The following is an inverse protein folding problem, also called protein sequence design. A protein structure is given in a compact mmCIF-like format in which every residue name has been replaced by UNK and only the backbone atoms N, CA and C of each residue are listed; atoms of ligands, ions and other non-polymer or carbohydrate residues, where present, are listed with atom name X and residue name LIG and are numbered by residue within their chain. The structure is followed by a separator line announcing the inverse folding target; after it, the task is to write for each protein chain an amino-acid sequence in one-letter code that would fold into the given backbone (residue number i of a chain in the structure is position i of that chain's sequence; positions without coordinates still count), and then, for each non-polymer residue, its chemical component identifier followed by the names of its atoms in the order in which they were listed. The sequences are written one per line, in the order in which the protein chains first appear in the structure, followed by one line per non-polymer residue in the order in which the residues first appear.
data_IF_427163199991
#
_entry.id   IF_427163199991
#
_cell.length_a   1.000
_cell.length_b   1.000
_cell.length_c   1.000
_cell.angle_alpha   90.00
_cell.angle_beta   90.00
_cell.angle_gamma   90.00
#
_symmetry.space_group_name_H-M   'P 1'
#
loop_
_entity.id
_entity.type
_entity.pdbx_description
1 polymer ?
#
# COMPACT_ATOMS: atom_id res chain seq x y z
N UNK A 1 18.10 -3.95 -18.22
CA UNK A 1 16.74 -4.54 -19.33
C UNK A 1 15.77 -3.92 -19.18
N UNK A 2 15.50 -3.51 -20.05
CA UNK A 2 14.05 -3.01 -20.23
C UNK A 2 13.31 -4.20 -20.43
N UNK A 3 12.43 -3.69 -19.00
CA UNK A 3 10.98 -4.44 -18.93
C UNK A 3 9.84 -4.40 -19.55
N UNK A 4 9.62 -3.43 -20.30
CA UNK A 4 8.42 -2.71 -21.05
C UNK A 4 8.52 -3.37 -23.01
N UNK A 5 7.66 -4.12 -22.50
CA UNK A 5 7.67 -5.08 -24.06
C UNK A 5 8.30 -6.36 -23.87
N UNK A 6 9.59 -6.62 -23.16
CA UNK A 6 10.27 -7.62 -22.68
C UNK A 6 9.83 -8.37 -21.32
N UNK A 7 10.44 -10.05 -21.67
CA UNK A 7 10.59 -10.60 -20.13
C UNK A 7 11.62 -11.33 -19.81
N UNK A 8 12.28 -11.95 -18.86
CA UNK A 8 12.82 -13.37 -18.94
C UNK A 8 12.64 -14.20 -17.87
N UNK A 9 12.67 -15.75 -17.69
CA UNK A 9 12.56 -16.43 -16.86
C UNK A 9 12.70 -16.12 -15.48
N UNK A 10 13.52 -15.15 -15.06
CA UNK A 10 13.77 -15.31 -13.10
C UNK A 10 12.66 -14.33 -12.78
N UNK A 11 12.41 -13.46 -13.91
CA UNK A 11 11.09 -12.26 -13.29
C UNK A 11 9.86 -13.13 -13.31
N UNK A 12 9.73 -14.33 -14.67
CA UNK A 12 8.62 -15.08 -14.91
C UNK A 12 8.38 -15.72 -13.48
N UNK A 13 9.02 -16.58 -12.83
CA UNK A 13 9.53 -17.28 -11.67
C UNK A 13 9.38 -16.81 -10.81
N UNK A 14 9.45 -15.33 -10.19
CA UNK A 14 9.43 -14.72 -9.09
C UNK A 14 8.01 -14.44 -9.31
N UNK A 15 7.68 -13.48 -10.21
CA UNK A 15 6.11 -13.44 -10.20
C UNK A 15 4.83 -14.86 -9.83
N UNK A 16 5.15 -15.67 -10.70
CA UNK A 16 4.44 -16.75 -10.52
C UNK A 16 4.54 -17.33 -9.11
N UNK A 17 5.69 -17.45 -8.25
CA UNK A 17 6.07 -17.59 -6.84
C UNK A 17 5.34 -16.72 -5.93
N UNK A 18 4.58 -15.41 -6.36
CA UNK A 18 4.68 -14.50 -5.55
C UNK A 18 2.48 -14.44 -5.77
N UNK A 19 2.06 -14.57 -6.98
CA UNK A 19 0.94 -15.24 -7.44
C UNK A 19 0.31 -15.94 -6.57
N UNK A 20 0.86 -17.19 -6.69
CA UNK A 20 0.58 -18.53 -5.53
C UNK A 20 0.87 -18.19 -4.26
N UNK A 21 0.90 -17.19 -3.51
CA UNK A 21 1.68 -17.40 -2.24
C UNK A 21 0.76 -15.82 -1.93
N UNK A 22 -0.08 -14.84 -2.81
CA UNK A 22 -0.40 -13.80 -2.56
C UNK A 22 -2.24 -14.40 -1.89
N UNK A 23 -2.73 -13.34 -1.53
CA UNK A 23 -4.12 -13.85 -0.67
C UNK A 23 -4.76 -13.27 -2.18
N UNK A 24 -6.20 -13.98 -2.48
CA UNK A 24 -7.24 -13.42 -2.79
C UNK A 24 -7.09 -13.40 -4.38
N UNK A 25 -7.50 -12.15 -4.76
CA UNK A 25 -7.20 -12.35 -6.57
C UNK A 25 -5.91 -11.18 -6.58
N UNK A 26 -5.16 -10.60 -5.61
CA UNK A 26 -3.99 -10.37 -5.94
C UNK A 26 -2.92 -11.14 -7.09
N UNK A 27 -3.07 -11.17 -8.57
CA UNK A 27 -2.62 -11.99 -9.36
C UNK A 27 -1.87 -10.58 -10.42
N UNK A 28 -2.06 -9.78 -10.29
CA UNK A 28 -1.42 -8.97 -11.30
C UNK A 28 0.10 -8.11 -10.62
N UNK A 29 1.07 -8.14 -11.30
CA UNK A 29 2.40 -7.83 -10.44
C UNK A 29 3.07 -6.79 -10.93
N UNK A 30 3.28 -5.62 -10.22
CA UNK A 30 4.68 -4.89 -11.23
C UNK A 30 5.73 -5.18 -9.84
N UNK A 31 6.60 -5.08 -10.29
CA UNK A 31 8.58 -5.58 -9.86
C UNK A 31 8.68 -3.94 -9.57
N UNK A 32 9.16 -4.00 -8.77
CA UNK A 32 9.53 -2.67 -8.20
C UNK A 32 11.19 -2.44 -7.60
N UNK A 33 12.17 -1.74 -7.43
CA UNK A 33 13.34 -1.67 -7.41
C UNK A 33 13.65 -1.56 -5.68
N UNK A 34 12.93 -0.95 -5.14
CA UNK A 34 13.05 -1.23 -3.04
C UNK A 34 11.87 -0.89 -2.71
N UNK A 35 11.52 -1.35 -1.88
CA UNK A 35 10.23 -0.59 -0.69
C UNK A 35 9.72 0.74 -1.10
N UNK A 36 10.20 1.64 -0.79
CA UNK A 36 9.97 2.85 -0.75
C UNK A 36 9.80 3.48 -2.47
N UNK A 37 9.91 2.48 -3.29
CA UNK A 37 9.47 2.77 -4.69
C UNK A 37 8.04 2.01 -5.20
N UNK A 38 8.01 0.74 -4.04
CA UNK A 38 6.59 0.01 -4.14
C UNK A 38 5.57 0.58 -3.69
N UNK A 39 6.27 1.79 -2.56
CA UNK A 39 5.04 2.33 -2.28
C UNK A 39 4.80 3.59 -2.81
N UNK A 40 5.43 4.47 -3.50
CA UNK A 40 5.37 5.16 -4.95
C UNK A 40 4.54 4.74 -5.70
N UNK A 41 4.59 3.38 -6.47
CA UNK A 41 3.72 2.61 -7.17
C UNK A 41 2.67 3.00 -6.87
N UNK A 42 2.46 2.01 -5.60
CA UNK A 42 1.10 1.74 -4.99
C UNK A 42 0.24 3.25 -4.87
N UNK A 43 0.48 4.73 -4.36
CA UNK A 43 0.07 5.67 -4.31
C UNK A 43 -0.33 5.73 -5.69
N UNK A 44 0.53 5.61 -6.61
CA UNK A 44 0.19 5.89 -7.68
C UNK A 44 -0.97 4.81 -8.55
N UNK A 45 -0.97 4.27 -8.46
CA UNK A 45 -2.20 3.26 -8.88
C UNK A 45 -3.20 3.76 -8.33
N UNK A 46 -3.57 3.73 -6.99
CA UNK A 46 -4.56 4.10 -6.01
C UNK A 46 -5.09 5.28 -7.01
N UNK A 47 -4.59 6.28 -6.96
CA UNK A 47 -5.38 7.82 -7.80
C UNK A 47 -4.96 7.34 -9.30
N UNK A 48 -4.33 6.42 -9.96
CA UNK A 48 -5.08 6.10 -11.12
C UNK A 48 -6.39 5.19 -11.33
N UNK A 49 -6.22 4.43 -10.60
CA UNK A 49 -7.78 3.72 -10.32
C UNK A 49 -9.02 4.94 -10.01
N UNK A 50 -8.66 5.74 -8.85
CA UNK A 50 -9.67 7.14 -9.12
C UNK A 50 -10.21 8.02 -10.07
N UNK A 51 -8.98 8.18 -11.02
CA UNK A 51 -9.19 9.02 -11.84
C UNK A 51 -9.64 8.56 -13.10
N UNK A 52 -9.61 6.84 -13.40
CA UNK A 52 -10.17 5.75 -14.01
C UNK A 52 -11.83 5.63 -13.64
N UNK A 53 -12.09 5.26 -12.47
CA UNK A 53 -13.68 5.31 -11.88
C UNK A 53 -14.06 6.50 -12.25
N UNK A 54 -13.21 8.21 -12.24
CA UNK A 54 -14.33 9.27 -12.35
C UNK A 54 -14.62 9.27 -13.65
N UNK A 55 -13.30 9.17 -14.60
CA UNK A 55 -13.40 9.23 -15.72
C UNK A 55 -15.11 8.49 -16.48
N UNK A 56 -14.94 7.23 -15.99
CA UNK A 56 -15.92 6.52 -16.13
C UNK A 56 -17.44 6.57 -15.87
N UNK A 57 -17.64 7.80 -14.73
CA UNK A 57 -18.80 8.67 -14.11
C UNK A 57 -19.07 9.73 -14.67
N UNK A 58 -18.44 10.61 -15.39
CA UNK A 58 -17.96 11.85 -16.06
C UNK A 58 -17.91 13.11 -15.38
N UNK A 59 -17.00 12.38 -14.19
CA UNK A 59 -17.15 13.71 -12.93
C UNK A 59 -15.57 14.14 -13.26
N UNK A 60 -15.52 14.90 -12.51
CA UNK A 60 -14.11 15.77 -12.11
C UNK A 60 -13.49 15.24 -11.13
N UNK A 61 -12.16 14.49 -11.02
CA UNK A 61 -11.42 13.76 -9.96
C UNK A 61 -10.62 15.31 -8.96
N UNK A 62 -11.66 15.15 -7.66
CA UNK A 62 -11.35 15.31 -6.45
C UNK A 62 -10.25 14.58 -5.85
N UNK A 63 -10.61 13.03 -5.32
CA UNK A 63 -10.10 12.22 -4.51
C UNK A 63 -8.31 12.06 -5.12
N UNK A 64 -7.17 12.77 -4.57
CA UNK A 64 -5.93 12.55 -4.82
C UNK A 64 -5.33 12.81 -3.74
N UNK A 65 -5.66 12.45 -2.26
CA UNK A 65 -4.86 12.42 -1.25
C UNK A 65 -5.44 10.52 -0.72
N UNK A 66 -4.28 10.54 0.31
CA UNK A 66 -4.66 9.11 1.08
C UNK A 66 -4.40 9.46 2.41
N UNK A 67 -5.07 8.72 3.09
CA UNK A 67 -4.89 8.67 4.25
C UNK A 67 -3.88 7.69 5.16
N UNK A 68 -3.17 8.29 5.79
CA UNK A 68 -2.05 7.10 6.69
C UNK A 68 -2.38 6.86 7.94
N UNK A 69 -1.96 6.28 8.53
CA UNK A 69 -1.33 6.04 10.22
C UNK A 69 -0.69 6.99 11.04
N UNK A 70 -1.07 7.68 12.53
CA UNK A 70 0.23 8.26 13.19
C UNK A 70 1.13 7.05 13.47
N UNK A 71 1.98 7.09 13.63
CA UNK A 71 3.43 6.42 13.92
C UNK A 71 4.02 5.41 12.78
N UNK A 72 3.12 6.10 11.65
CA UNK A 72 3.76 4.96 10.17
C UNK A 72 5.09 5.40 9.63
N UNK A 73 5.82 4.66 8.86
CA UNK A 73 6.82 4.43 7.82
C UNK A 73 6.79 3.84 6.64
N UNK A 74 6.68 4.39 5.48
CA UNK A 74 6.33 3.46 3.79
C UNK A 74 7.69 3.45 3.45
N UNK A 75 8.45 4.62 3.87
CA UNK A 75 9.57 4.74 2.79
C UNK A 75 10.70 5.73 2.79
N UNK A 76 11.73 6.19 2.06
CA UNK A 76 12.38 7.47 2.37
C UNK A 76 12.28 8.58 0.72
N UNK A 77 11.92 7.99 -0.03
CA UNK A 77 11.17 8.50 -1.21
C UNK A 77 9.85 9.57 -0.70
N UNK A 78 10.39 10.83 -1.53
CA UNK A 78 9.15 12.24 -1.63
C UNK A 78 7.81 11.56 -1.42
N UNK A 79 7.01 10.82 -2.01
CA UNK A 79 5.68 10.46 -1.84
C UNK A 79 5.65 9.49 -0.73
N UNK A 80 6.62 8.47 -0.36
CA UNK A 80 6.43 7.43 0.52
C UNK A 80 6.81 8.16 1.78
N UNK A 81 7.79 9.49 2.00
CA UNK A 81 7.24 10.43 2.85
C UNK A 81 6.08 10.93 3.26
N UNK A 82 5.50 11.26 2.12
CA UNK A 82 4.39 12.03 2.22
C UNK A 82 2.80 11.25 3.15
N UNK A 83 3.49 9.87 3.32
CA UNK A 83 2.48 9.24 4.16
C UNK A 83 3.27 8.82 5.36
N UNK A 84 4.62 8.91 5.57
CA UNK A 84 4.87 8.58 6.61
C UNK A 84 4.46 9.74 8.18
N UNK A 85 4.80 9.26 9.21
CA UNK A 85 4.33 10.24 10.49
C UNK A 85 4.73 11.02 10.51
N UNK A 86 4.33 12.58 10.35
CA UNK A 86 4.78 13.95 9.96
C UNK A 86 5.17 14.26 11.34
N UNK A 87 4.99 14.22 12.64
CA UNK A 87 5.78 14.41 13.42
C UNK A 87 6.72 13.58 14.33
N UNK A 88 6.55 12.60 14.67
CA UNK A 88 7.73 11.09 14.98
C UNK A 88 8.72 11.05 13.91
N UNK A 89 8.90 11.52 12.69
CA UNK A 89 9.64 11.22 11.37
C UNK A 89 10.86 11.93 11.42
N UNK A 90 11.84 11.45 10.45
CA UNK A 90 13.23 11.85 9.88
C UNK A 90 12.36 13.22 8.75
N UNK A 91 11.05 13.21 8.63
CA UNK A 91 10.96 13.81 7.47
C UNK A 91 10.47 15.05 7.58
N UNK A 92 10.46 15.68 8.87
CA UNK A 92 10.06 16.98 9.23
C UNK A 92 10.65 18.16 8.10
N UNK A 93 12.26 18.39 8.04
CA UNK A 93 13.10 18.67 7.30
C UNK A 93 12.14 18.82 5.62
N UNK A 94 11.95 18.16 5.20
CA UNK A 94 11.13 18.31 3.81
C UNK A 94 9.66 18.45 3.42
N UNK A 95 9.06 18.97 4.69
CA UNK A 95 7.82 19.27 4.90
C UNK A 95 7.12 20.17 3.48
N UNK A 96 8.20 20.94 3.68
CA UNK A 96 7.49 22.04 2.71
C UNK A 96 7.49 21.70 1.16
N UNK A 97 8.35 20.20 0.37
CA UNK A 97 8.33 19.66 -0.69
C UNK A 97 8.02 18.38 -0.96
N UNK A 98 7.03 17.72 0.34
CA UNK A 98 6.08 16.50 0.12
C UNK A 98 4.80 17.19 0.33
N UNK A 99 3.62 15.96 -0.60
CA UNK A 99 2.54 16.33 -1.04
C UNK A 99 1.49 16.36 0.85
N UNK A 100 0.73 17.63 1.04
CA UNK A 100 0.03 16.98 2.37
C UNK A 100 -1.00 15.65 2.27
N UNK A 101 -0.92 14.85 3.06
CA UNK A 101 -2.17 13.63 3.69
C UNK A 101 -2.75 13.87 4.49
N UNK A 102 -3.57 12.97 4.49
CA UNK A 102 -4.70 13.12 6.23
C UNK A 102 -3.98 11.82 7.08
N UNK A 103 -4.03 12.04 8.50
CA UNK A 103 -3.46 10.94 9.14
C UNK A 103 -4.78 10.66 10.11
N UNK A 104 -5.01 9.33 10.23
CA UNK A 104 -5.48 9.13 11.95
C UNK A 104 -4.96 8.59 12.54
N UNK A 105 -5.47 8.67 13.87
CA UNK A 105 -4.36 8.51 14.82
C UNK A 105 -4.01 7.18 14.55
N UNK A 106 -2.81 7.03 15.92
CA UNK A 106 -2.76 5.57 16.10
C UNK A 106 -3.09 4.47 16.35
N UNK A 107 -2.98 3.34 15.59
CA UNK A 107 -4.31 2.45 15.86
C UNK A 107 -3.97 1.84 17.48
N UNK A 108 -4.54 1.78 18.38
CA UNK A 108 -4.66 0.82 19.94
C UNK A 108 -3.83 -0.23 19.53
N UNK A 109 -2.54 -0.75 20.31
CA UNK A 109 -2.12 -1.84 20.68
C UNK A 109 -2.80 -2.92 20.14
N UNK A 110 -2.21 -3.82 19.84
CA UNK A 110 -2.37 -5.56 19.67
C UNK A 110 -3.70 -6.29 20.94
N UNK A 111 -3.26 -5.50 22.13
CA UNK A 111 -3.83 -6.16 23.29
C UNK A 111 -4.89 -5.11 23.84
N UNK A 112 -5.08 -4.23 23.14
CA UNK A 112 -6.78 -3.38 23.24
C UNK A 112 -7.61 -3.80 24.04
N UNK A 113 -8.43 -3.06 24.63
CA UNK A 113 -9.64 -3.99 25.01
C UNK A 113 -10.57 -2.98 23.43
N UNK A 114 -11.96 -3.56 23.49
CA UNK A 114 -12.76 -3.26 22.64
C UNK A 114 -13.02 -2.00 22.78
N UNK A 115 -13.65 -0.97 24.19
CA UNK A 115 -13.96 0.02 24.19
C UNK A 115 -12.86 0.89 23.15
N UNK A 116 -11.39 1.01 23.44
CA UNK A 116 -10.30 1.32 23.16
C UNK A 116 -10.45 1.58 21.76
N UNK A 117 -10.74 0.35 21.41
CA UNK A 117 -10.56 -0.20 19.55
C UNK A 117 -11.90 0.55 18.78
N UNK A 118 -13.01 0.44 19.74
CA UNK A 118 -14.67 1.70 19.31
C UNK A 118 -14.43 2.88 19.02
N UNK A 119 -12.92 3.85 20.49
CA UNK A 119 -13.09 4.91 20.34
C UNK A 119 -12.30 5.06 19.42
N UNK A 120 -11.43 4.84 19.16
CA UNK A 120 -10.47 4.93 17.52
C UNK A 120 -11.31 4.65 16.25
N UNK A 121 -11.90 3.69 16.30
CA UNK A 121 -12.87 3.78 15.19
C UNK A 121 -13.67 5.03 14.82
N UNK A 122 -14.06 5.03 15.76
CA UNK A 122 -15.36 6.63 15.61
C UNK A 122 -14.46 7.42 15.26
N UNK A 123 -13.11 7.79 16.17
CA UNK A 123 -12.06 9.31 15.40
C UNK A 123 -11.81 8.89 13.96
N UNK A 124 -11.22 7.67 13.36
CA UNK A 124 -10.96 7.47 12.19
C UNK A 124 -12.04 7.69 11.54
N UNK A 125 -13.52 7.29 11.47
CA UNK A 125 -14.75 7.45 10.75
C UNK A 125 -14.86 9.36 10.85
N UNK A 126 -14.59 9.71 12.04
CA UNK A 126 -14.72 11.43 11.63
C UNK A 126 -14.06 11.95 10.45
N UNK A 127 -13.11 11.66 10.95
CA UNK A 127 -11.78 12.31 9.84
C UNK A 127 -11.70 11.55 8.21
N UNK A 128 -12.36 10.27 8.12
CA UNK A 128 -12.19 9.87 6.81
C UNK A 128 -13.81 10.21 6.28
N UNK A 129 -15.20 10.12 7.07
CA UNK A 129 -15.78 10.93 6.46
C UNK A 129 -16.19 12.37 6.17
N UNK A 130 -15.34 13.27 6.92
CA UNK A 130 -14.69 14.70 6.26
C UNK A 130 -13.37 14.55 5.52
N UNK A 131 -12.94 13.82 5.01
CA UNK A 131 -12.02 13.64 3.64
C UNK A 131 -12.67 12.94 2.50
N UNK A 132 -13.91 12.62 2.48
CA UNK A 132 -14.07 11.55 2.09
C UNK A 132 -14.46 11.75 0.07
N UNK A 133 -14.23 12.78 0.16
CA UNK A 133 -13.97 13.68 -1.58
C UNK A 133 -12.70 13.68 -1.96
N UNK A 134 -11.94 13.85 -0.94
CA UNK A 134 -10.12 14.00 -1.28
C UNK A 134 -9.60 12.75 -1.35
N UNK A 135 -10.04 11.92 -0.55
CA UNK A 135 -9.40 10.41 -0.05
C UNK A 135 -9.51 9.99 -1.69
N UNK A 136 -8.19 9.55 -2.06
CA UNK A 136 -7.80 8.29 -3.19
C UNK A 136 -7.92 6.75 -2.79
N UNK A 137 -7.29 7.08 -0.96
CA UNK A 137 -6.93 5.71 -0.84
C UNK A 137 -6.63 5.63 0.96
N UNK A 138 -6.47 4.41 1.61
CA UNK A 138 -5.61 4.55 2.69
C UNK A 138 -4.79 3.35 2.93
N UNK A 139 -3.06 3.99 3.25
CA UNK A 139 -2.11 3.04 3.44
C UNK A 139 -2.12 2.46 4.66
N UNK A 140 -1.59 1.57 5.13
CA UNK A 140 -1.07 0.75 6.33
C UNK A 140 0.12 0.06 5.81
N UNK A 141 0.54 -0.22 7.41
CA UNK A 141 1.42 -0.74 7.81
C UNK A 141 0.90 -2.10 8.46
N UNK A 142 -0.06 -3.45 8.04
CA UNK A 142 -0.40 -4.34 8.95
C UNK A 142 -0.41 -4.91 9.67
N UNK A 143 -0.81 -4.79 11.17
CA UNK A 143 -0.69 -5.10 12.15
C UNK A 143 0.54 -4.87 13.03
N UNK A 144 1.53 -4.51 12.31
CA UNK A 144 2.96 -4.36 13.52
C UNK A 144 3.42 -2.78 12.31
N UNK A 145 3.34 -2.05 12.87
CA UNK A 145 4.41 -0.56 12.74
C UNK A 145 5.75 -0.70 12.90
N UNK A 146 6.24 -0.93 11.71
CA UNK A 146 7.60 -1.37 11.96
C UNK A 146 9.04 -0.68 12.94
N UNK A 147 9.15 0.74 11.67
CA UNK A 147 10.01 2.08 12.33
C UNK A 147 9.40 2.62 13.03
N UNK A 148 7.80 3.02 13.16
CA UNK A 148 7.25 3.88 14.00
C UNK A 148 7.36 2.91 15.72
N UNK A 149 8.44 2.35 16.01
CA UNK A 149 8.81 1.64 17.07
C UNK A 149 8.20 0.50 17.81
N UNK A 150 8.47 -0.19 16.60
CA UNK A 150 7.92 -1.95 16.51
C UNK A 150 6.56 -1.87 17.13
N UNK A 151 5.57 -0.82 16.98
CA UNK A 151 4.24 -1.09 17.70
C UNK A 151 3.04 -1.66 16.95
N UNK A 152 2.97 -3.19 17.76
CA UNK A 152 1.78 -4.38 17.43
C UNK A 152 0.43 -3.35 17.58
N UNK A 153 -0.52 -3.49 16.77
CA UNK A 153 -1.96 -2.70 16.86
C UNK A 153 -2.82 -3.90 16.40
N UNK A 154 -4.44 -3.60 16.66
CA UNK A 154 -5.32 -4.37 16.69
C UNK A 154 -6.11 -4.70 15.38
N UNK A 155 -6.33 -6.26 15.24
CA UNK A 155 -6.51 -6.68 13.88
C UNK A 155 -7.99 -6.20 13.90
N UNK A 156 -8.47 -5.56 14.85
CA UNK A 156 -10.04 -4.90 14.69
C UNK A 156 -10.09 -3.74 14.06
N UNK A 157 -8.98 -2.95 14.72
CA UNK A 157 -8.85 -1.95 13.44
C UNK A 157 -8.58 -1.93 12.23
N UNK A 158 -7.88 -3.13 11.57
CA UNK A 158 -7.52 -3.55 10.04
C UNK A 158 -8.60 -3.31 9.89
N UNK A 159 -9.44 -4.32 9.86
CA UNK A 159 -10.80 -5.49 10.06
C UNK A 159 -11.68 -3.84 9.37
N UNK A 160 -11.86 -2.62 10.51
CA UNK A 160 -12.68 -2.22 9.98
C UNK A 160 -12.31 -0.59 9.14
N UNK A 161 -10.94 -0.62 8.94
CA UNK A 161 -10.26 0.26 7.54
C UNK A 161 -10.66 -0.31 6.25
N UNK A 162 -10.92 -1.64 5.99
CA UNK A 162 -11.47 -2.37 5.08
C UNK A 162 -12.49 -2.46 4.44
N UNK A 163 -13.18 -2.39 5.82
CA UNK A 163 -14.94 -2.20 5.87
C UNK A 163 -15.07 -0.54 5.12
N UNK A 164 -14.40 0.29 5.54
CA UNK A 164 -14.81 1.73 5.41
C UNK A 164 -14.24 2.17 4.27
N UNK A 165 -12.96 1.43 3.55
CA UNK A 165 -12.42 1.74 2.50
C UNK A 165 -13.59 1.85 1.45
N UNK A 166 -14.10 -0.01 1.70
CA UNK A 166 -15.64 -0.09 1.04
C UNK A 166 -16.19 0.27 0.99
N UNK A 167 -17.37 0.80 2.19
CA UNK A 167 -18.24 1.78 1.88
C UNK A 167 -17.76 3.15 1.35
N UNK A 168 -16.48 3.53 1.19
CA UNK A 168 -16.51 5.21 0.95
C UNK A 168 -15.87 4.93 -0.76
N UNK A 169 -15.64 3.98 -1.41
CA UNK A 169 -14.88 3.37 -2.67
C UNK A 169 -13.77 3.95 -2.73
N UNK A 170 -12.64 3.82 -1.82
CA UNK A 170 -11.28 3.71 -1.13
C UNK A 170 -10.36 2.61 -1.71
N UNK A 171 -9.25 2.80 -2.08
CA UNK A 171 -8.56 1.68 -2.42
C UNK A 171 -7.35 1.37 -1.23
N UNK A 172 -7.69 0.61 -0.42
CA UNK A 172 -6.65 -0.04 0.81
C UNK A 172 -5.33 -0.53 0.13
N UNK A 173 -4.09 -0.07 0.60
CA UNK A 173 -3.03 0.00 0.70
C UNK A 173 -2.56 -0.50 1.55
N UNK A 174 -2.29 -2.16 1.63
CA UNK A 174 -1.07 -2.67 2.56
C UNK A 174 0.29 -2.63 2.37
N UNK A 175 0.63 -2.18 3.27
CA UNK A 175 2.35 -2.07 2.94
C UNK A 175 2.66 -3.37 3.48
N UNK A 176 3.25 -4.57 3.24
CA UNK A 176 4.01 -5.46 3.93
C UNK A 176 5.40 -6.03 3.71
N UNK A 177 6.02 -4.51 3.30
CA UNK A 177 7.63 -4.50 2.87
C UNK A 177 8.21 -5.12 4.10
N UNK A 178 7.46 -4.78 5.56
CA UNK A 178 8.41 -4.99 6.40
C UNK A 178 7.67 -6.59 7.39
N UNK A 179 5.96 -6.46 7.31
CA UNK A 179 5.60 -7.55 7.78
C UNK A 179 4.98 -8.40 7.19
N UNK A 180 5.20 -8.52 5.81
CA UNK A 180 5.45 -9.84 5.01
C UNK A 180 6.28 -11.29 5.13
N UNK A 181 5.98 -12.05 4.53
CA UNK A 181 7.15 -13.33 4.71
C UNK A 181 7.29 -14.28 5.77
N UNK A 182 6.01 -13.86 6.56
CA UNK A 182 6.08 -14.57 8.15
C UNK A 182 6.43 -13.86 9.43
N UNK A 183 6.77 -12.24 9.32
CA UNK A 183 7.23 -11.54 10.63
C UNK A 183 6.21 -11.66 11.43
N UNK A 184 5.17 -11.29 11.02
CA UNK A 184 4.06 -11.24 12.25
C UNK A 184 3.69 -12.55 12.59
N UNK A 185 3.84 -13.88 12.15
CA UNK A 185 3.52 -15.51 12.23
C UNK A 185 2.39 -15.56 11.19
N UNK A 186 1.91 -14.94 10.45
CA UNK A 186 1.17 -15.34 9.52
C UNK A 186 1.97 -15.21 8.11
N UNK A 187 1.85 -15.71 7.24
CA UNK A 187 2.20 -15.40 5.83
C UNK A 187 2.50 -14.26 5.44
N UNK A 188 1.30 -13.15 5.78
CA UNK A 188 0.76 -11.74 5.19
C UNK A 188 0.28 -11.29 6.60
N UNK A 189 0.53 -10.18 6.75
CA UNK A 189 -0.20 -9.82 8.16
C UNK A 189 -1.67 -9.06 8.35
N UNK A 190 -1.81 -9.02 6.69
CA UNK A 190 -3.70 -8.99 7.00
C UNK A 190 -4.24 -10.03 7.20
N UNK A 191 -3.83 -11.10 7.33
CA UNK A 191 -4.48 -12.48 7.67
C UNK A 191 -4.80 -12.70 8.77
N UNK A 192 -4.46 -11.54 10.11
CA UNK A 192 -4.81 -11.27 11.29
C UNK A 192 -6.46 -10.66 11.47
N UNK A 193 -6.45 -9.88 10.67
CA UNK A 193 -7.43 -9.38 10.47
C UNK A 193 -8.61 -10.16 9.17
N UNK A 194 -8.40 -11.31 8.20
CA UNK A 194 -8.57 -12.05 7.85
C UNK A 194 -9.53 -10.82 6.72
N UNK A 195 -8.86 -9.76 6.36
CA UNK A 195 -9.04 -9.40 5.06
C UNK A 195 -8.26 -9.10 3.79
N UNK A 196 -8.46 -8.86 3.00
CA UNK A 196 -7.53 -8.57 1.19
C UNK A 196 -7.50 -7.57 0.95
N UNK A 197 -6.57 -6.46 0.78
CA UNK A 197 -6.44 -5.28 0.21
C UNK A 197 -6.65 -5.36 -1.39
N UNK A 198 -6.77 -3.93 -1.59
CA UNK A 198 -6.90 -3.79 -3.14
C UNK A 198 -5.57 -3.53 -3.75
N UNK A 199 -4.44 -3.28 -2.74
CA UNK A 199 -2.81 -3.01 -3.04
C UNK A 199 -2.50 -3.56 -2.06
N UNK A 200 -1.41 -4.53 -2.08
CA UNK A 200 0.17 -4.95 -1.01
C UNK A 200 0.95 -5.06 -2.19
N UNK A 201 2.05 -4.12 -1.06
CA UNK A 201 3.47 -3.90 -1.19
C UNK A 201 4.05 -4.95 -0.21
N UNK A 202 5.05 -5.77 -0.86
CA UNK A 202 5.72 -6.40 -0.52
C UNK A 202 7.69 -5.80 -0.95
N UNK A 203 8.28 -6.49 -0.29
CA UNK A 203 10.25 -6.20 -0.20
C UNK A 203 10.65 -7.11 0.55
N UNK A 204 11.62 -6.62 1.07
CA UNK A 204 12.87 -6.73 1.95
C UNK A 204 13.16 -8.22 2.40
N UNK A 205 12.19 -9.45 2.46
CA UNK A 205 12.29 -10.64 2.96
C UNK A 205 12.44 -11.71 1.54
N UNK A 206 11.44 -10.96 0.75
CA UNK A 206 11.57 -11.10 -0.64
C UNK A 206 12.06 -11.44 -1.29
N UNK A 207 13.69 -10.67 -1.43
CA UNK A 207 14.86 -11.06 -1.56
C UNK A 207 15.86 -11.88 -0.82
N UNK A 208 15.70 -12.01 0.69
CA UNK A 208 16.34 -12.43 1.64
C UNK A 208 17.32 -11.38 2.10
N UNK A 209 17.69 -10.61 1.82
CA UNK A 209 18.47 -9.25 1.91
C UNK A 209 19.39 -9.82 1.17
N UNK A 210 19.60 -10.11 -0.43
CA UNK A 210 20.74 -10.38 -1.10
C UNK A 210 20.32 -8.78 -1.91
N UNK A 211 20.10 -8.52 -2.31
CA UNK A 211 19.23 -7.33 -3.48
C UNK A 211 18.00 -7.01 -3.00
N UNK A 212 18.05 -5.45 -3.76
CA UNK A 212 16.83 -4.50 -3.58
C UNK A 212 15.96 -4.88 -5.01
N UNK A 213 14.73 -5.46 -4.07
CA UNK A 213 13.74 -5.61 -4.75
C UNK A 213 12.47 -5.33 -4.05
N UNK A 214 11.28 -5.21 -4.29
CA UNK A 214 10.02 -4.81 -4.55
C UNK A 214 8.89 -5.30 -5.34
N UNK A 215 7.61 -5.88 -5.19
CA UNK A 215 6.48 -5.73 -5.54
C UNK A 215 5.39 -5.28 -5.36
N UNK A 216 4.49 -4.81 -5.94
CA UNK A 216 3.12 -4.40 -5.80
C UNK A 216 2.31 -4.83 -6.35
N UNK A 217 1.26 -5.79 -6.08
CA UNK A 217 0.29 -7.17 -5.98
C UNK A 217 -1.05 -6.11 -6.18
N UNK A 218 -2.00 -6.06 -7.17
CA UNK A 218 -3.18 -5.69 -7.09
C UNK A 218 -4.25 -7.16 -7.59
N UNK A 219 -5.31 -6.88 -7.96
CA UNK A 219 -6.59 -7.38 -8.68
C UNK A 219 -6.22 -7.39 -10.75
N UNK A 220 -6.74 -8.83 -10.98
CA UNK A 220 -6.51 -8.22 -12.43
C UNK A 220 -7.92 -7.09 -12.63
N UNK A 221 -8.76 -7.30 -11.87
CA UNK A 221 -10.18 -6.49 -12.20
C UNK A 221 -9.69 -4.89 -11.99
N UNK A 222 -8.82 -4.91 -10.79
CA UNK A 222 -8.27 -3.29 -10.46
C UNK A 222 -7.67 -2.72 -11.61
N UNK A 223 -6.22 -3.72 -11.92
CA UNK A 223 -5.34 -3.73 -13.41
C UNK A 223 -5.98 -3.07 -14.42
N UNK A 224 -7.29 -4.06 -15.10
CA UNK A 224 -8.24 -3.65 -15.61
C UNK A 224 -8.98 -2.04 -16.03
N UNK A 225 -9.62 -1.59 -14.86
CA UNK A 225 -9.97 -0.57 -14.53
C UNK A 225 -9.35 0.49 -14.60
N UNK A 226 -7.50 0.36 -14.50
CA UNK A 226 -6.51 1.76 -15.29
C UNK A 226 -6.35 1.43 -15.91
N UNK A 227 -6.06 0.47 -17.03
CA UNK A 227 -5.89 0.08 -18.19
C UNK A 227 -7.04 0.46 -19.53
N UNK A 228 -8.11 0.66 -19.21
CA UNK A 228 -9.29 1.21 -19.32
C UNK A 228 -9.27 2.31 -19.25
N UNK A 229 -8.65 2.98 -18.27
CA UNK A 229 -8.76 4.63 -17.94
C UNK A 229 -7.89 5.44 -19.07
N UNK A 230 -7.99 6.67 -18.24
CA UNK A 230 -7.25 7.79 -19.34
C UNK A 230 -5.98 7.54 -19.82
N UNK A 231 -5.09 6.80 -18.97
CA UNK A 231 -3.58 6.59 -19.11
C UNK A 231 -3.26 5.00 -19.95
N UNK A 232 -4.19 4.40 -20.35
CA UNK A 232 -4.20 2.90 -21.02
C UNK A 232 -3.21 2.30 -20.14
N UNK A 233 -2.86 2.26 -18.87
CA UNK A 233 -1.65 1.74 -18.62
C UNK A 233 -1.54 2.60 -17.35
N UNK A 234 -0.59 1.55 -16.02
CA UNK A 234 0.37 1.93 -15.33
C UNK A 234 1.07 3.26 -15.91
N UNK A 235 1.20 4.52 -14.63
CA UNK A 235 2.05 5.34 -15.85
C UNK A 235 3.30 5.32 -14.15
N UNK A 236 4.13 3.80 -14.55
CA UNK A 236 5.46 3.86 -13.62
C UNK A 236 6.07 3.21 -14.85
N UNK A 237 7.75 3.03 -14.71
CA UNK A 237 8.18 1.85 -15.83
C UNK A 237 9.73 2.84 -15.88
N UNK A 238 10.72 2.61 -14.70
CA UNK A 238 11.69 2.70 -14.33
C UNK A 238 12.79 1.49 -15.21
N UNK A 239 13.73 1.69 -15.82
CA UNK A 239 15.02 1.47 -16.58
C UNK A 239 15.09 -0.20 -16.10
N UNK A 240 15.01 -0.07 -14.96
CA UNK A 240 15.96 -1.85 -14.41
C UNK A 240 14.98 -2.40 -13.87
N UNK A 241 13.56 -2.10 -13.52
CA UNK A 241 12.61 -2.83 -12.79
C UNK A 241 12.33 -4.25 -13.40
N UNK A 242 11.91 -5.24 -12.66
CA UNK A 242 12.55 -7.05 -12.70
C UNK A 242 13.72 -7.16 -13.41
N UNK A 243 14.59 -6.54 -12.02
CA UNK A 243 16.39 -6.86 -12.54
C UNK A 243 16.29 -8.14 -12.38
N UNK A 244 17.39 -8.72 -13.56
CA UNK A 244 17.15 -10.79 -13.52
C UNK A 244 17.69 -10.99 -12.39
N UNK A 245 18.84 -10.83 -11.97
CA UNK A 245 19.50 -10.96 -10.60
C UNK A 245 18.89 -10.77 -9.06
N UNK A 246 17.88 -9.58 -8.66
CA UNK A 246 17.35 -9.42 -7.86
C UNK A 246 16.21 -10.51 -8.28
N UNK A 247 15.58 -10.60 -9.36
CA UNK A 247 14.31 -11.81 -9.28
C UNK A 247 15.17 -13.10 -9.62
N UNK A 248 16.34 -13.77 -9.42
CA UNK A 248 16.44 -15.14 -9.66
C UNK A 248 17.15 -15.27 -7.92
N UNK A 249 17.02 -14.58 -7.12
CA UNK A 249 17.19 -14.22 -5.59
C UNK A 249 15.96 -14.86 -5.24
#
# INVERSE_FOLDING_TARGET
VMFGGLTHKAAVDAVMSLVRLAPGPLDRIFLADSGSVGVEVSLKLARQVQIARTAARGGTLTRTRVAALRGAYHGDTLGAMSVCDPIGGMHAMFSDSIPQQIFLPRPPSFAADEADVETWCSEADEILDTHRDDLAGIIVEPILQGAGGMWPWSPSCLKHLRRRADELDLVLIADEVATGFGRTGKLFACEWADIVPDIMVVGKSMTGGYLTQSAVLCSDELASEVSRGPGGSLMHGPTFMGNPLASAV
#
